data_IF_136433744808
#
_entry.id   IF_136433744808
#
_cell.length_a   1.000
_cell.length_b   1.000
_cell.length_c   1.000
_cell.angle_alpha   90.00
_cell.angle_beta   90.00
_cell.angle_gamma   90.00
#
_symmetry.space_group_name_H-M   'P 1'
#
loop_
_entity.id
_entity.type
_entity.pdbx_description
1 polymer ?
#
# COMPACT_ATOMS: atom_id res chain seq x y z
N UNK A 1 16.61 40.57 -32.58
CA UNK A 1 16.01 39.52 -32.22
C UNK A 1 15.40 39.23 -30.88
N UNK A 2 14.20 40.34 -30.73
CA UNK A 2 13.41 40.22 -29.17
C UNK A 2 11.92 39.99 -30.14
N UNK A 3 11.24 38.92 -29.76
CA UNK A 3 9.98 38.29 -29.89
C UNK A 3 9.41 38.99 -28.73
N UNK A 4 8.20 38.97 -28.86
CA UNK A 4 7.36 39.61 -27.91
C UNK A 4 6.81 38.63 -27.14
N UNK A 5 5.99 39.18 -25.86
CA UNK A 5 4.80 37.96 -25.08
C UNK A 5 3.89 38.97 -25.24
N UNK A 6 2.80 38.61 -25.59
CA UNK A 6 1.44 38.81 -25.95
C UNK A 6 0.73 38.23 -24.64
N UNK A 7 0.42 38.80 -23.34
CA UNK A 7 -0.71 38.13 -22.66
C UNK A 7 -2.01 38.66 -22.93
N UNK A 8 -2.95 37.98 -23.67
CA UNK A 8 -4.22 38.17 -23.42
C UNK A 8 -4.97 37.05 -22.99
N UNK A 9 -6.18 37.22 -22.61
CA UNK A 9 -7.16 36.67 -21.98
C UNK A 9 -8.53 36.90 -21.83
N UNK A 10 -8.88 35.85 -22.30
CA UNK A 10 -10.40 35.98 -22.26
C UNK A 10 -11.23 34.99 -22.02
N UNK A 11 -11.50 35.18 -20.80
CA UNK A 11 -13.34 34.10 -20.52
C UNK A 11 -14.08 34.90 -21.65
N UNK A 12 -15.32 33.66 -22.15
CA UNK A 12 -16.25 33.78 -22.73
C UNK A 12 -16.88 32.31 -23.12
N UNK A 13 -17.79 32.06 -22.48
CA UNK A 13 -19.13 31.75 -22.60
C UNK A 13 -20.24 31.50 -21.97
N UNK A 14 -21.05 32.94 -22.64
CA UNK A 14 -22.41 33.06 -22.35
C UNK A 14 -23.11 31.48 -22.80
N UNK A 15 -24.06 30.83 -21.92
CA UNK A 15 -25.21 30.45 -22.81
C UNK A 15 -26.50 29.98 -21.57
N UNK A 16 -27.31 30.71 -22.22
CA UNK A 16 -28.76 31.08 -21.44
C UNK A 16 -29.17 29.44 -20.79
N UNK A 17 -29.79 29.82 -19.87
CA UNK A 17 -30.74 28.93 -18.87
C UNK A 17 -32.36 28.35 -20.02
N UNK A 18 -32.23 26.99 -19.60
CA UNK A 18 -34.02 26.85 -19.59
C UNK A 18 -34.37 26.14 -18.78
N UNK A 19 -35.35 25.78 -17.94
CA UNK A 19 -35.66 25.31 -16.49
C UNK A 19 -36.14 23.98 -16.91
N UNK A 20 -36.04 22.73 -15.93
CA UNK A 20 -37.18 21.83 -15.25
C UNK A 20 -38.01 20.89 -15.98
N UNK A 21 -38.52 19.60 -15.93
CA UNK A 21 -38.56 19.64 -14.27
C UNK A 21 -38.18 17.68 -14.18
N UNK A 22 -38.15 17.58 -12.95
CA UNK A 22 -38.24 16.33 -11.95
C UNK A 22 -39.54 15.50 -12.39
N UNK A 23 -39.45 13.75 -12.69
CA UNK A 23 -40.89 13.17 -12.73
C UNK A 23 -40.18 11.84 -12.05
N UNK A 24 -40.97 11.36 -10.68
CA UNK A 24 -41.07 10.19 -10.34
C UNK A 24 -42.28 9.36 -10.47
N UNK A 25 -42.28 8.46 -10.08
CA UNK A 25 -43.93 7.71 -10.19
C UNK A 25 -44.26 6.97 -11.13
N UNK A 26 -44.22 5.82 -11.77
CA UNK A 26 -45.19 4.66 -11.20
C UNK A 26 -46.94 4.43 -11.79
N UNK A 27 -46.87 3.30 -12.04
CA UNK A 27 -48.09 2.47 -12.34
C UNK A 27 -48.86 2.29 -13.76
N UNK A 28 -48.72 0.84 -13.96
CA UNK A 28 -49.23 -0.05 -14.45
C UNK A 28 -50.83 -0.12 -15.18
N UNK A 29 -50.35 -0.60 -16.52
CA UNK A 29 -51.84 -1.87 -17.03
C UNK A 29 -51.44 -2.21 -18.30
N UNK A 30 -51.20 -3.30 -18.80
CA UNK A 30 -51.40 -4.22 -20.03
C UNK A 30 -52.45 -3.65 -21.14
N UNK A 31 -52.33 -3.63 -22.19
CA UNK A 31 -52.70 -4.66 -23.19
C UNK A 31 -51.88 -5.31 -24.27
N UNK A 32 -51.15 -6.74 -24.71
CA UNK A 32 -51.26 -6.98 -25.93
C UNK A 32 -50.88 -6.91 -27.56
N UNK A 33 -49.57 -7.32 -27.70
CA UNK A 33 -48.98 -7.97 -29.11
C UNK A 33 -48.78 -7.03 -30.28
N UNK A 34 -47.98 -6.74 -30.72
CA UNK A 34 -47.00 -7.37 -32.08
C UNK A 34 -45.99 -7.43 -32.01
N UNK A 35 -45.48 -9.03 -32.86
CA UNK A 35 -44.13 -8.98 -32.04
C UNK A 35 -43.46 -9.44 -33.30
N UNK A 36 -42.24 -8.67 -33.29
CA UNK A 36 -41.51 -9.59 -34.72
C UNK A 36 -39.87 -8.61 -33.96
N UNK A 37 -38.38 -9.92 -34.46
CA UNK A 37 -37.72 -10.85 -32.92
C UNK A 37 -36.78 -10.01 -32.68
N UNK A 38 -36.32 -10.30 -31.59
CA UNK A 38 -34.78 -11.18 -30.72
C UNK A 38 -33.62 -10.79 -31.54
N UNK A 39 -33.32 -9.90 -31.38
CA UNK A 39 -31.72 -9.83 -30.97
C UNK A 39 -31.26 -10.89 -30.11
N UNK A 40 -30.37 -11.52 -30.46
CA UNK A 40 -29.83 -12.65 -29.56
C UNK A 40 -28.97 -11.87 -28.73
N UNK A 41 -29.41 -12.04 -27.24
CA UNK A 41 -28.68 -11.87 -26.22
C UNK A 41 -27.53 -12.79 -25.95
N UNK A 42 -26.29 -12.21 -26.64
CA UNK A 42 -25.31 -13.27 -26.33
C UNK A 42 -24.74 -13.16 -24.81
N UNK A 43 -25.13 -13.78 -24.17
CA UNK A 43 -24.57 -14.59 -22.71
C UNK A 43 -23.66 -13.84 -22.13
N UNK A 44 -23.07 -12.83 -21.83
CA UNK A 44 -21.62 -12.30 -21.66
C UNK A 44 -20.77 -13.30 -20.63
N UNK A 45 -19.63 -13.46 -20.97
CA UNK A 45 -18.76 -14.81 -20.16
C UNK A 45 -18.61 -13.77 -18.75
N UNK A 46 -18.86 -14.15 -18.00
CA UNK A 46 -18.69 -13.63 -16.41
C UNK A 46 -16.99 -13.31 -16.23
N UNK A 47 -16.79 -12.47 -15.64
CA UNK A 47 -15.25 -11.72 -15.98
C UNK A 47 -14.94 -12.38 -14.74
N UNK A 48 -13.66 -12.98 -15.55
CA UNK A 48 -12.44 -13.39 -13.85
C UNK A 48 -11.10 -12.33 -14.16
N UNK A 49 -10.63 -13.11 -12.85
CA UNK A 49 -9.43 -11.73 -12.72
C UNK A 49 -8.35 -12.36 -13.98
N UNK A 50 -7.36 -11.71 -15.00
CA UNK A 50 -6.99 -11.81 -16.16
C UNK A 50 -5.71 -11.56 -14.90
N UNK A 51 -4.68 -12.53 -15.20
CA UNK A 51 -3.30 -12.31 -14.58
C UNK A 51 -2.33 -11.00 -15.60
N UNK A 52 -2.81 -10.68 -16.58
CA UNK A 52 -1.72 -10.04 -17.78
C UNK A 52 -2.29 -8.37 -17.10
N UNK A 53 -3.27 -8.20 -16.54
CA UNK A 53 -3.27 -6.30 -15.69
C UNK A 53 -2.67 -6.25 -14.77
N UNK A 54 -1.96 -7.05 -13.88
CA UNK A 54 -0.74 -7.21 -12.87
C UNK A 54 0.38 -6.37 -13.67
N UNK A 55 0.74 -6.91 -14.75
CA UNK A 55 1.61 -6.04 -15.63
C UNK A 55 1.45 -5.22 -16.24
N UNK A 56 0.35 -4.43 -16.51
CA UNK A 56 0.17 -3.08 -17.20
C UNK A 56 0.56 -2.32 -16.04
N UNK A 57 1.47 -1.08 -16.82
CA UNK A 57 2.41 -0.70 -15.51
C UNK A 57 1.00 0.67 -15.24
N UNK A 58 0.35 0.64 -15.41
CA UNK A 58 -1.33 1.87 -15.01
C UNK A 58 -2.20 0.80 -14.22
N UNK A 59 -2.07 -0.24 -13.78
CA UNK A 59 -3.08 -1.62 -13.33
C UNK A 59 -2.05 -1.99 -12.37
N UNK A 60 -1.20 -2.58 -12.52
CA UNK A 60 -0.31 -3.47 -11.61
C UNK A 60 0.37 -2.30 -10.36
N UNK A 61 0.10 -1.18 -10.47
CA UNK A 61 0.65 -0.54 -9.23
C UNK A 61 -0.29 -0.44 -8.11
N UNK A 62 -1.96 -0.55 -8.03
CA UNK A 62 -2.92 -0.50 -6.90
C UNK A 62 -3.40 -2.12 -7.72
N UNK A 63 -3.65 -3.10 -7.95
CA UNK A 63 -4.55 -3.65 -9.10
C UNK A 63 -3.88 -4.86 -7.70
N UNK A 64 -4.79 -5.85 -7.34
CA UNK A 64 -4.13 -7.28 -7.00
C UNK A 64 -5.41 -8.08 -6.94
N UNK A 65 -4.78 -9.82 -7.02
CA UNK A 65 -6.07 -10.43 -7.05
C UNK A 65 -6.73 -10.64 -5.51
N UNK A 66 -7.87 -10.70 -5.49
CA UNK A 66 -8.37 -10.94 -4.22
C UNK A 66 -8.66 -12.82 -4.08
N UNK A 67 -8.17 -13.38 -3.31
CA UNK A 67 -7.78 -14.55 -3.07
C UNK A 67 -9.38 -15.58 -3.10
N UNK A 68 -10.36 -15.18 -2.31
CA UNK A 68 -11.22 -16.32 -2.05
C UNK A 68 -12.10 -16.04 -3.11
N UNK A 69 -12.51 -15.06 -4.15
CA UNK A 69 -13.04 -14.78 -5.01
C UNK A 69 -12.51 -14.60 -6.30
N UNK A 70 -12.50 -15.59 -7.35
CA UNK A 70 -11.91 -15.00 -8.54
C UNK A 70 -12.62 -14.00 -9.62
N UNK A 71 -13.83 -13.36 -9.19
CA UNK A 71 -14.69 -12.25 -9.59
C UNK A 71 -14.33 -11.21 -9.04
N UNK A 72 -13.83 -10.76 -7.94
CA UNK A 72 -13.06 -10.17 -7.23
C UNK A 72 -12.00 -9.37 -7.56
N UNK A 73 -11.50 -8.18 -7.16
CA UNK A 73 -10.42 -7.57 -7.16
C UNK A 73 -10.47 -6.51 -6.07
N UNK A 74 -8.91 -6.85 -5.67
CA UNK A 74 -8.83 -5.47 -4.76
C UNK A 74 -8.19 -4.38 -4.97
N UNK A 75 -8.62 -3.59 -4.71
CA UNK A 75 -7.59 -2.00 -4.97
C UNK A 75 -7.00 -1.83 -3.66
N UNK A 76 -5.71 -1.97 -3.67
CA UNK A 76 -4.88 -1.17 -2.72
C UNK A 76 -5.14 0.24 -2.43
N UNK A 77 -4.92 1.07 -3.20
CA UNK A 77 -5.58 2.51 -3.26
C UNK A 77 -6.66 2.91 -2.32
N UNK A 78 -8.00 1.75 -2.85
CA UNK A 78 -8.80 2.23 -1.87
C UNK A 78 -9.40 1.28 -0.60
N UNK A 79 -8.54 0.36 -0.42
CA UNK A 79 -8.18 -0.75 0.55
C UNK A 79 -9.93 -1.07 0.14
N UNK A 80 -10.40 -1.59 -1.02
CA UNK A 80 -11.43 -2.11 -1.42
C UNK A 80 -11.94 -3.10 -2.20
N UNK A 81 -12.16 -4.43 -1.86
CA UNK A 81 -12.89 -5.11 -3.17
C UNK A 81 -13.90 -4.92 -3.57
N UNK A 82 -13.85 -4.38 -5.27
CA UNK A 82 -14.77 -4.52 -6.27
C UNK A 82 -15.46 -5.79 -7.18
N UNK A 83 -16.48 -5.99 -7.63
CA UNK A 83 -16.72 -7.11 -8.39
C UNK A 83 -16.27 -6.87 -10.06
N UNK A 84 -15.56 -7.63 -10.46
CA UNK A 84 -15.56 -7.55 -12.23
C UNK A 84 -16.27 -8.68 -12.90
N UNK A 85 -17.26 -9.19 -12.44
CA UNK A 85 -18.34 -10.03 -12.83
C UNK A 85 -18.94 -9.92 -13.77
N UNK A 86 -19.34 -8.57 -14.31
CA UNK A 86 -20.23 -8.33 -15.47
C UNK A 86 -19.49 -7.65 -16.44
N UNK A 87 -18.32 -6.88 -16.13
CA UNK A 87 -17.59 -6.06 -17.08
C UNK A 87 -15.87 -5.88 -16.96
N UNK A 88 -15.41 -6.87 -16.43
CA UNK A 88 -13.95 -7.47 -16.47
C UNK A 88 -13.69 -6.14 -16.21
N UNK A 89 -12.66 -5.55 -17.32
CA UNK A 89 -11.40 -4.39 -17.35
C UNK A 89 -12.54 -3.13 -18.21
N UNK A 90 -13.50 -3.55 -17.97
CA UNK A 90 -14.30 -1.82 -17.83
C UNK A 90 -15.15 -1.47 -16.67
N UNK A 91 -15.00 -2.48 -15.78
CA UNK A 91 -15.49 -2.39 -14.04
C UNK A 91 -14.21 -1.64 -13.56
N UNK A 92 -12.93 -2.49 -14.05
CA UNK A 92 -11.75 -1.37 -13.48
C UNK A 92 -11.59 0.21 -14.11
N UNK A 93 -11.88 0.27 -15.47
CA UNK A 93 -11.62 2.12 -15.95
C UNK A 93 -12.76 2.65 -14.99
N UNK A 94 -13.85 2.05 -14.62
CA UNK A 94 -15.03 2.30 -13.82
C UNK A 94 -14.63 3.04 -12.66
N UNK A 95 -13.67 2.20 -12.31
CA UNK A 95 -13.61 2.11 -10.71
C UNK A 95 -12.46 3.76 -10.47
N UNK A 96 -11.51 3.15 -11.50
CA UNK A 96 -10.42 4.07 -11.58
C UNK A 96 -10.83 5.96 -11.90
N UNK A 97 -12.23 6.08 -12.31
CA UNK A 97 -12.72 7.01 -12.95
C UNK A 97 -14.00 7.81 -11.53
N UNK A 98 -13.67 7.38 -10.64
CA UNK A 98 -14.26 7.45 -9.79
C UNK A 98 -13.52 8.34 -8.88
N UNK A 99 -14.32 9.45 -7.93
CA UNK A 99 -13.44 10.78 -6.74
C UNK A 99 -12.81 9.94 -5.96
N UNK A 100 -13.69 8.83 -5.34
CA UNK A 100 -12.72 8.16 -4.64
C UNK A 100 -11.65 7.72 -4.42
N UNK A 101 -11.26 7.20 -5.94
CA UNK A 101 -9.95 6.34 -6.59
C UNK A 101 -9.23 7.42 -6.69
N UNK A 102 -9.22 8.52 -7.53
CA UNK A 102 -8.96 9.63 -8.05
C UNK A 102 -8.14 10.15 -6.70
N UNK A 103 -8.76 10.53 -5.63
CA UNK A 103 -8.22 11.08 -4.17
C UNK A 103 -7.00 10.22 -3.60
N UNK A 104 -7.84 8.84 -3.24
CA UNK A 104 -7.06 8.00 -2.74
C UNK A 104 -5.56 7.94 -3.40
N UNK A 105 -5.58 7.47 -4.87
CA UNK A 105 -4.22 7.53 -5.53
C UNK A 105 -3.20 8.56 -5.49
N UNK A 106 -3.72 10.00 -4.87
CA UNK A 106 -2.73 11.13 -4.48
C UNK A 106 -2.49 11.11 -3.51
N UNK A 107 -3.13 10.15 -2.34
CA UNK A 107 -2.95 9.90 -1.26
C UNK A 107 -1.77 8.61 -1.10
N UNK A 108 -1.93 7.68 -1.91
CA UNK A 108 -1.12 6.59 -2.43
C UNK A 108 -0.07 7.14 -2.52
N UNK A 109 0.52 7.73 -3.73
CA UNK A 109 1.48 8.16 -4.33
C UNK A 109 2.55 8.90 -3.51
N UNK A 110 1.64 9.43 -2.34
CA UNK A 110 2.92 10.55 -1.41
C UNK A 110 3.37 9.55 -0.28
N UNK A 111 2.07 8.53 -0.01
CA UNK A 111 2.68 7.53 1.45
C UNK A 111 3.48 6.61 0.96
N UNK A 112 3.50 6.12 -0.33
CA UNK A 112 4.50 4.95 -1.08
C UNK A 112 5.97 6.10 -0.94
N UNK A 113 5.68 6.90 -1.48
CA UNK A 113 7.37 7.92 -1.51
C UNK A 113 8.11 8.26 0.09
N UNK A 114 7.35 8.34 0.93
CA UNK A 114 7.58 8.81 2.54
C UNK A 114 7.60 7.12 2.62
N UNK A 115 7.30 6.41 2.74
CA UNK A 115 7.62 4.90 3.29
C UNK A 115 8.98 4.31 2.54
N UNK A 116 8.81 4.51 1.15
CA UNK A 116 10.48 3.99 0.39
C UNK A 116 11.51 5.34 1.04
N UNK A 117 11.34 6.52 1.48
CA UNK A 117 12.45 7.05 1.76
C UNK A 117 12.76 7.33 3.39
N UNK A 118 11.96 7.08 4.37
CA UNK A 118 12.44 6.84 5.60
C UNK A 118 12.20 5.59 5.72
N UNK A 119 12.01 4.24 5.20
CA UNK A 119 12.32 2.70 5.72
C UNK A 119 13.41 2.26 4.81
N UNK A 120 13.97 2.94 3.75
CA UNK A 120 15.33 2.41 3.19
C UNK A 120 16.06 1.85 4.24
N UNK A 121 16.36 0.25 4.24
CA UNK A 121 17.24 -0.05 5.38
C UNK A 121 18.92 0.71 4.63
N UNK A 122 19.30 1.02 5.90
CA UNK A 122 20.80 1.15 5.72
C UNK A 122 21.44 0.06 6.24
N UNK A 123 22.88 -0.31 5.52
CA UNK A 123 23.66 -1.14 5.82
C UNK A 123 23.61 -1.29 7.10
N UNK A 124 24.16 -0.27 8.09
CA UNK A 124 24.25 -0.56 9.46
C UNK A 124 22.85 -0.91 10.09
N UNK A 125 21.91 -0.53 9.44
CA UNK A 125 20.68 -1.45 10.28
C UNK A 125 20.63 -2.56 10.03
N UNK A 126 20.74 -2.89 8.70
CA UNK A 126 20.98 -4.53 8.51
C UNK A 126 21.84 -5.22 8.89
N UNK A 127 23.09 -5.28 9.37
CA UNK A 127 24.18 -5.90 10.49
C UNK A 127 23.44 -5.83 11.56
N UNK A 128 23.06 -4.75 12.19
CA UNK A 128 21.95 -4.61 14.04
C UNK A 128 20.61 -5.95 13.43
N UNK A 129 20.58 -5.57 12.84
CA UNK A 129 18.91 -6.31 12.47
C UNK A 129 19.63 -8.05 12.39
N UNK A 130 20.59 -7.93 11.58
CA UNK A 130 21.14 -9.67 11.37
C UNK A 130 21.98 -10.32 12.68
N UNK A 131 22.52 -9.64 13.46
CA UNK A 131 23.16 -9.21 14.68
C UNK A 131 22.20 -9.85 15.98
N UNK A 132 21.18 -8.96 15.87
CA UNK A 132 19.73 -9.70 16.71
C UNK A 132 19.04 -10.19 16.11
N UNK A 133 18.69 -11.03 15.07
CA UNK A 133 18.04 -12.68 14.99
C UNK A 133 19.32 -13.21 15.34
N UNK A 134 20.43 -13.36 15.07
CA UNK A 134 21.10 -14.65 15.52
C UNK A 134 21.55 -14.41 16.82
N UNK A 135 21.00 -13.48 17.68
CA UNK A 135 21.40 -13.57 19.10
C UNK A 135 20.16 -14.65 19.60
N UNK A 136 18.78 -14.24 19.31
CA UNK A 136 17.38 -14.34 19.58
C UNK A 136 17.53 -15.79 19.07
N UNK A 137 18.13 -16.00 17.80
CA UNK A 137 18.29 -17.76 17.29
C UNK A 137 19.34 -18.63 18.31
N UNK A 138 20.11 -18.40 18.52
CA UNK A 138 21.25 -18.26 19.64
C UNK A 138 20.17 -18.85 20.61
N UNK A 139 19.56 -17.97 20.99
CA UNK A 139 18.80 -18.22 22.76
C UNK A 139 17.82 -19.23 22.60
N UNK A 140 16.78 -19.27 21.00
CA UNK A 140 15.69 -20.43 21.21
C UNK A 140 16.53 -21.92 21.60
N UNK A 141 17.67 -21.79 20.08
CA UNK A 141 18.71 -22.69 19.75
C UNK A 141 18.76 -24.00 21.20
N UNK A 142 19.49 -23.32 22.01
CA UNK A 142 20.16 -23.49 23.36
C UNK A 142 19.14 -23.32 24.83
N UNK A 143 18.10 -22.51 24.66
CA UNK A 143 17.39 -22.23 25.95
C UNK A 143 18.18 -21.38 26.68
N UNK A 144 17.48 -20.95 27.92
CA UNK A 144 17.87 -20.45 28.72
C UNK A 144 18.75 -21.17 30.35
N UNK A 145 19.28 -22.05 30.02
CA UNK A 145 20.04 -22.97 30.58
C UNK A 145 21.40 -22.07 31.43
N UNK A 146 21.67 -22.68 32.92
CA UNK A 146 23.09 -21.85 33.27
C UNK A 146 24.49 -22.23 32.62
N UNK A 147 24.20 -23.47 31.69
CA UNK A 147 25.27 -24.15 31.07
C UNK A 147 24.95 -23.30 29.41
N UNK A 148 23.73 -22.97 28.52
CA UNK A 148 24.15 -21.60 28.05
C UNK A 148 24.46 -20.01 28.17
N UNK A 149 24.54 -19.68 29.20
CA UNK A 149 24.77 -18.44 29.56
C UNK A 149 26.28 -18.41 28.87
N UNK A 150 27.34 -19.52 29.22
CA UNK A 150 28.62 -19.49 28.32
C UNK A 150 28.69 -19.16 27.07
N UNK A 151 28.07 -19.73 26.66
CA UNK A 151 27.90 -19.71 25.15
C UNK A 151 27.40 -18.56 24.59
N UNK A 152 26.36 -18.03 25.50
CA UNK A 152 25.47 -16.53 25.25
C UNK A 152 26.66 -15.12 25.02
N UNK A 153 27.53 -15.72 25.79
CA UNK A 153 28.65 -14.58 26.49
C UNK A 153 29.19 -14.36 25.01
N UNK A 154 29.86 -15.28 24.72
CA UNK A 154 30.69 -15.43 23.39
C UNK A 154 30.05 -14.69 22.23
N UNK A 155 28.47 -15.67 22.17
CA UNK A 155 28.09 -14.88 21.05
C UNK A 155 27.82 -13.44 21.14
N UNK A 156 27.87 -12.98 22.42
CA UNK A 156 27.61 -11.16 22.68
C UNK A 156 28.95 -10.76 22.13
N UNK A 157 29.92 -11.12 22.77
CA UNK A 157 31.25 -10.77 22.15
C UNK A 157 31.72 -10.74 20.54
N UNK A 158 31.10 -11.62 19.88
CA UNK A 158 31.20 -11.61 18.38
C UNK A 158 30.36 -10.60 18.13
N UNK A 159 28.92 -10.50 18.46
CA UNK A 159 28.25 -9.99 17.53
C UNK A 159 28.13 -7.67 17.82
N UNK A 160 28.31 -8.07 19.35
CA UNK A 160 28.70 -6.65 19.64
C UNK A 160 30.11 -5.84 19.85
N UNK A 161 31.30 -6.68 19.24
CA UNK A 161 32.30 -6.17 19.76
C UNK A 161 32.79 -4.86 19.67
N UNK A 162 32.24 -3.57 18.67
CA UNK A 162 33.02 -2.57 18.13
C UNK A 162 32.25 -1.27 19.57
N UNK A 163 30.85 -2.57 19.92
CA UNK A 163 29.74 -2.07 21.32
C UNK A 163 30.79 -1.77 22.66
N UNK A 164 31.43 -3.17 22.66
CA UNK A 164 32.33 -2.84 24.04
C UNK A 164 33.45 -2.71 23.74
N UNK A 165 34.45 -2.45 22.46
CA UNK A 165 35.26 -1.28 22.40
C UNK A 165 35.35 -0.16 23.03
N UNK A 166 34.16 0.41 22.74
CA UNK A 166 34.17 1.80 23.19
C UNK A 166 33.73 1.61 24.69
N UNK A 167 33.07 0.72 25.08
CA UNK A 167 33.21 0.76 26.73
C UNK A 167 34.05 1.01 27.48
N UNK A 168 35.24 -0.11 26.76
CA UNK A 168 37.16 -0.49 27.58
C UNK A 168 37.72 1.24 27.29
N UNK A 169 37.60 2.11 26.27
CA UNK A 169 38.33 3.03 25.96
C UNK A 169 37.91 4.36 26.99
N UNK A 170 36.67 4.52 27.80
CA UNK A 170 36.36 5.25 28.76
C UNK A 170 36.80 5.11 30.09
N UNK A 171 38.42 5.47 30.71
CA UNK A 171 38.36 5.70 31.86
C UNK A 171 37.20 5.87 32.80
N UNK A 172 36.71 4.40 33.78
CA UNK A 172 36.30 4.71 34.67
C UNK A 172 37.29 5.20 36.14
N UNK A 173 36.99 6.59 35.96
CA UNK A 173 37.47 7.26 37.58
C UNK A 173 36.87 6.20 38.71
N UNK A 174 38.05 5.50 39.28
CA UNK A 174 38.04 4.79 40.32
C UNK A 174 36.83 5.46 41.35
N UNK A 175 36.43 7.02 41.16
CA UNK A 175 35.52 7.65 42.03
C UNK A 175 34.31 7.44 41.62
N UNK A 176 33.83 6.98 40.81
CA UNK A 176 32.59 6.84 40.24
C UNK A 176 32.04 5.47 40.95
N UNK A 177 32.72 4.42 41.12
CA UNK A 177 31.72 3.01 41.68
C UNK A 177 31.71 2.79 43.14
N UNK A 178 32.44 3.92 43.72
CA UNK A 178 31.49 4.58 45.55
C UNK A 178 30.18 4.50 45.55
N UNK A 179 30.03 5.90 44.49
CA UNK A 179 28.40 6.29 44.49
C UNK A 179 27.28 4.96 44.90
N UNK A 180 27.61 3.44 43.87
CA UNK A 180 26.38 2.45 43.79
C UNK A 180 26.19 2.14 44.89
N UNK A 181 27.14 2.08 45.76
CA UNK A 181 27.45 0.87 47.00
C UNK A 181 26.17 1.31 48.39
N UNK A 182 26.60 2.41 48.25
CA UNK A 182 25.27 3.18 48.96
C UNK A 182 24.16 3.39 49.27
N UNK A 183 23.57 2.86 47.78
CA UNK A 183 21.70 2.85 47.43
C UNK A 183 21.43 1.17 47.87
N UNK A 184 22.06 0.64 48.43
CA UNK A 184 21.47 -0.54 49.06
C UNK A 184 21.59 -0.64 51.00
#
# INVERSE_FOLDING_TARGET
MESEIIIENENNHESLITTTPIRKSNENKNVEAVAVPSACEKKKKKGVFNPQWLLDSHLGSFLREYKPDSTKVLCIACNESFSIHYGGKNDIDRHIKLKKHINNMKSFSINRQLITSTMKPNKESEEIAAAEGAFVYHGVKHGHSYTSQQCTTNVIKTIFSSYFAIAKSCPVDEQSVLSLQLMF
#
